data_IF_720913229889
#
_entry.id   IF_720913229889
#
_cell.length_a   1.000
_cell.length_b   1.000
_cell.length_c   1.000
_cell.angle_alpha   90.00
_cell.angle_beta   90.00
_cell.angle_gamma   90.00
#
_symmetry.space_group_name_H-M   'P 1'
#
loop_
_entity.id
_entity.type
_entity.pdbx_description
1 polymer ?
#
# COMPACT_ATOMS: atom_id res chain seq x y z
N UNK A 1 -26.71 8.71 -4.99
CA UNK A 1 -25.75 9.90 -4.04
C UNK A 1 -25.17 9.92 -5.25
N UNK A 2 -24.96 11.43 -5.30
CA UNK A 2 -23.80 12.00 -6.09
C UNK A 2 -22.64 12.53 -5.68
N UNK A 3 -21.44 11.59 -5.77
CA UNK A 3 -20.34 11.46 -5.35
C UNK A 3 -19.32 12.14 -6.43
N UNK A 4 -18.80 12.82 -6.80
CA UNK A 4 -18.19 13.38 -7.73
C UNK A 4 -16.34 13.47 -7.04
N UNK A 5 -15.17 12.66 -8.28
CA UNK A 5 -13.96 12.76 -8.17
C UNK A 5 -13.37 14.14 -8.65
N UNK A 6 -12.35 14.95 -8.45
CA UNK A 6 -11.75 16.46 -8.97
C UNK A 6 -10.22 16.18 -8.38
N UNK A 7 -9.78 16.94 -9.48
CA UNK A 7 -8.32 17.18 -8.87
C UNK A 7 -8.16 18.04 -8.04
N UNK A 8 -8.68 18.99 -7.98
CA UNK A 8 -8.63 20.62 -7.36
C UNK A 8 -10.68 20.58 -6.35
N UNK A 9 -10.50 19.64 -5.68
CA UNK A 9 -11.79 19.43 -5.11
C UNK A 9 -11.99 20.77 -4.26
N UNK A 10 -11.19 21.67 -4.00
CA UNK A 10 -11.12 22.59 -2.48
C UNK A 10 -11.95 23.77 -3.45
N UNK A 11 -10.97 23.91 -5.08
CA UNK A 11 -11.56 25.03 -6.03
C UNK A 11 -13.20 24.21 -6.20
N UNK A 12 -13.63 23.12 -6.53
CA UNK A 12 -14.83 22.93 -6.80
C UNK A 12 -15.76 23.49 -5.50
N UNK A 13 -15.71 23.01 -4.50
CA UNK A 13 -16.23 22.98 -3.40
C UNK A 13 -16.45 24.94 -3.33
N UNK A 14 -15.17 26.14 -3.71
CA UNK A 14 -14.98 27.28 -3.48
C UNK A 14 -16.32 27.90 -4.84
N UNK A 15 -16.41 27.04 -6.01
CA UNK A 15 -17.36 27.14 -7.21
C UNK A 15 -18.88 26.83 -7.01
N UNK A 16 -18.69 25.91 -5.93
CA UNK A 16 -20.02 25.38 -5.67
C UNK A 16 -20.55 26.52 -4.53
N UNK A 17 -20.01 26.75 -3.84
CA UNK A 17 -20.40 28.65 -2.77
C UNK A 17 -20.43 29.31 -3.70
N UNK A 18 -19.88 29.57 -4.44
CA UNK A 18 -20.22 31.26 -5.12
C UNK A 18 -21.40 30.61 -6.21
N UNK A 19 -21.77 29.45 -6.36
CA UNK A 19 -23.15 29.30 -6.87
C UNK A 19 -24.41 29.41 -5.79
N UNK A 20 -24.05 29.64 -4.67
CA UNK A 20 -25.32 29.31 -3.57
C UNK A 20 -25.34 28.13 -2.59
N UNK A 21 -24.26 26.98 -2.65
CA UNK A 21 -23.98 25.73 -1.98
C UNK A 21 -23.81 26.20 -1.11
N UNK A 22 -24.30 25.44 0.21
CA UNK A 22 -23.56 25.53 1.42
C UNK A 22 -22.93 24.08 1.52
N UNK A 23 -21.39 24.68 1.61
CA UNK A 23 -20.28 23.32 1.56
C UNK A 23 -18.99 23.65 3.04
N UNK A 24 -19.08 22.17 3.35
CA UNK A 24 -18.20 22.53 4.24
C UNK A 24 -18.34 22.73 5.54
N UNK A 25 -19.40 23.20 5.90
CA UNK A 25 -19.93 24.04 7.02
C UNK A 25 -20.70 22.67 7.81
N UNK A 26 -20.85 21.49 7.82
CA UNK A 26 -21.44 20.47 8.50
C UNK A 26 -23.62 20.63 8.12
N UNK A 27 -23.48 21.22 7.41
CA UNK A 27 -24.66 21.42 6.36
C UNK A 27 -25.86 20.07 6.55
N UNK A 28 -27.19 20.30 6.73
CA UNK A 28 -27.89 19.04 6.90
C UNK A 28 -27.84 18.00 5.95
N UNK A 29 -27.18 16.93 6.58
CA UNK A 29 -27.41 16.06 5.20
C UNK A 29 -28.58 15.01 5.14
N UNK A 30 -29.68 15.51 4.25
CA UNK A 30 -30.91 14.20 4.07
C UNK A 30 -30.80 13.46 3.33
N UNK A 31 -29.62 13.29 2.00
CA UNK A 31 -29.64 12.39 1.23
C UNK A 31 -28.12 11.83 1.82
N UNK A 32 -26.82 12.43 1.52
CA UNK A 32 -25.69 11.63 1.53
C UNK A 32 -24.96 11.57 2.99
N UNK A 33 -26.03 10.81 3.85
CA UNK A 33 -25.67 10.50 5.25
C UNK A 33 -24.14 10.05 5.76
N UNK A 34 -23.46 9.45 4.14
CA UNK A 34 -21.85 8.71 5.11
C UNK A 34 -21.27 9.95 4.50
N UNK A 35 -21.12 10.97 3.76
CA UNK A 35 -20.43 12.16 3.02
C UNK A 35 -19.51 12.79 4.25
N UNK A 36 -18.45 12.66 4.20
CA UNK A 36 -17.25 13.62 5.74
C UNK A 36 -17.79 15.13 4.80
N UNK A 37 -18.14 15.84 6.72
CA UNK A 37 -18.79 17.13 6.57
C UNK A 37 -18.09 17.77 5.71
N UNK A 38 -16.71 18.63 5.52
CA UNK A 38 -15.64 19.01 4.55
C UNK A 38 -15.84 18.93 3.41
N UNK A 39 -16.76 17.61 2.82
CA UNK A 39 -16.82 17.61 1.69
C UNK A 39 -18.15 17.51 0.94
N UNK A 40 -18.85 17.79 1.95
CA UNK A 40 -20.60 17.66 1.90
C UNK A 40 -20.46 19.00 1.56
N UNK A 41 -21.67 19.30 -0.04
CA UNK A 41 -22.30 20.58 0.12
C UNK A 41 -23.62 20.66 -0.45
N UNK A 42 -24.80 20.92 0.20
CA UNK A 42 -26.04 20.99 0.01
C UNK A 42 -26.43 22.61 -0.81
N UNK A 43 -27.13 22.15 -1.69
CA UNK A 43 -27.58 22.46 -3.00
C UNK A 43 -29.09 23.02 -3.20
N UNK A 44 -29.42 24.01 -3.91
CA UNK A 44 -30.89 24.54 -4.13
C UNK A 44 -31.77 22.99 -4.87
N UNK A 45 -30.84 22.44 -5.18
CA UNK A 45 -31.60 21.40 -6.59
C UNK A 45 -31.34 19.91 -5.95
N UNK A 46 -30.36 19.92 -4.43
CA UNK A 46 -30.01 18.52 -4.11
C UNK A 46 -28.82 18.74 -3.22
N UNK A 47 -28.10 17.43 -3.05
CA UNK A 47 -26.50 17.30 -2.28
C UNK A 47 -25.70 16.81 -2.95
N UNK A 48 -24.40 17.19 -3.10
CA UNK A 48 -22.91 16.21 -3.48
C UNK A 48 -22.21 16.34 -2.58
N UNK A 49 -21.58 15.27 -2.79
CA UNK A 49 -20.01 15.08 -2.00
C UNK A 49 -19.35 15.31 -3.26
N UNK A 50 -18.17 16.52 -2.78
CA UNK A 50 -16.38 16.63 -3.83
C UNK A 50 -15.53 15.59 -2.93
N UNK A 51 -14.66 14.53 -3.71
CA UNK A 51 -13.91 14.08 -3.41
C UNK A 51 -12.97 14.67 -4.28
N UNK A 52 -11.43 14.55 -3.64
CA UNK A 52 -10.18 14.32 -4.51
C UNK A 52 -9.55 12.53 -4.50
N UNK A 53 -8.50 12.82 -5.17
CA UNK A 53 -8.04 11.38 -6.05
C UNK A 53 -7.40 10.35 -4.71
N UNK A 54 -6.92 11.64 -3.70
CA UNK A 54 -6.59 11.10 -2.47
C UNK A 54 -7.73 10.22 -1.54
N UNK A 55 -9.29 10.66 -1.48
CA UNK A 55 -10.38 10.57 -0.97
C UNK A 55 -10.70 9.06 -1.77
N UNK A 56 -10.45 8.96 -2.56
CA UNK A 56 -11.36 8.16 -3.91
C UNK A 56 -11.54 6.82 -2.93
N UNK A 57 -10.91 6.42 -1.83
CA UNK A 57 -11.35 5.24 -0.59
C UNK A 57 -12.37 5.56 -0.20
N UNK A 58 -12.43 6.78 0.46
CA UNK A 58 -13.56 6.93 1.25
C UNK A 58 -14.87 7.27 0.37
N UNK A 59 -15.36 6.97 -0.73
CA UNK A 59 -16.44 7.10 -1.62
C UNK A 59 -17.07 5.80 -1.46
N UNK A 60 -18.57 5.87 -1.72
CA UNK A 60 -19.56 5.23 -1.09
C UNK A 60 -20.23 4.21 -2.78
N UNK A 61 -19.82 5.18 -3.37
CA UNK A 61 -20.92 4.27 -4.50
C UNK A 61 -19.81 3.84 -5.53
N UNK A 62 -18.28 4.67 -6.00
CA UNK A 62 -17.58 3.89 -6.75
C UNK A 62 -17.04 3.13 -5.92
N UNK A 63 -16.40 1.71 -6.29
CA UNK A 63 -15.16 0.97 -5.91
C UNK A 63 -13.69 0.94 -5.74
N UNK A 64 -12.53 1.05 -5.49
CA UNK A 64 -11.36 0.66 -6.03
C UNK A 64 -11.10 0.39 -7.31
N UNK A 65 -11.72 -0.83 -7.09
CA UNK A 65 -11.73 -2.20 -8.27
C UNK A 65 -12.78 -1.68 -9.63
N UNK A 66 -13.74 -1.01 -9.35
CA UNK A 66 -14.48 -0.19 -11.08
C UNK A 66 -13.69 1.21 -11.34
N UNK A 67 -12.92 1.42 -10.47
CA UNK A 67 -12.08 2.88 -10.57
C UNK A 67 -11.14 1.97 -11.37
N UNK A 68 -10.38 1.14 -10.91
CA UNK A 68 -9.04 0.63 -11.75
C UNK A 68 -9.25 -0.20 -12.89
N UNK A 69 -10.21 -0.63 -12.92
CA UNK A 69 -10.23 -1.06 -14.71
C UNK A 69 -10.51 -0.09 -16.13
N UNK A 70 -10.97 1.18 -15.65
CA UNK A 70 -10.83 2.34 -16.04
C UNK A 70 -9.97 3.01 -16.41
N UNK A 71 -8.82 3.57 -15.09
CA UNK A 71 -7.80 4.17 -15.11
C UNK A 71 -6.48 3.62 -15.03
N UNK A 72 -6.43 2.04 -14.70
CA UNK A 72 -5.15 1.51 -15.10
C UNK A 72 -4.91 1.14 -16.42
N UNK A 73 -3.71 1.63 -16.68
CA UNK A 73 -3.35 0.98 -18.31
C UNK A 73 -3.09 -0.56 -17.82
N UNK A 74 -4.29 -1.06 -18.80
CA UNK A 74 -4.29 -2.53 -18.98
C UNK A 74 -2.81 -2.77 -20.10
N UNK A 75 -2.04 -3.22 -19.36
CA UNK A 75 -0.71 -3.81 -20.15
C UNK A 75 0.72 -3.24 -20.60
N UNK A 76 1.22 -2.51 -19.56
CA UNK A 76 2.61 -2.23 -19.29
C UNK A 76 3.27 -2.44 -18.20
N UNK A 77 2.63 -3.57 -17.36
CA UNK A 77 3.26 -4.44 -16.22
C UNK A 77 2.99 -5.52 -16.00
N UNK A 78 3.21 -6.59 -16.65
CA UNK A 78 3.25 -7.96 -16.12
C UNK A 78 4.21 -8.57 -17.00
N UNK A 79 5.15 -7.99 -17.82
CA UNK A 79 6.28 -8.57 -18.30
C UNK A 79 7.62 -7.83 -17.32
N UNK A 80 7.52 -7.85 -16.14
CA UNK A 80 8.62 -8.17 -15.43
C UNK A 80 8.71 -9.75 -14.83
N UNK A 81 8.52 -10.31 -15.71
CA UNK A 81 9.68 -11.58 -16.15
C UNK A 81 9.71 -11.21 -17.44
N UNK A 82 11.20 -10.92 -17.83
CA UNK A 82 11.77 -10.91 -18.93
C UNK A 82 11.91 -12.21 -19.44
N UNK A 83 11.72 -12.35 -21.17
CA UNK A 83 11.55 -13.87 -21.47
C UNK A 83 13.03 -14.33 -21.28
N UNK A 84 14.34 -13.40 -21.00
CA UNK A 84 15.72 -13.47 -20.62
C UNK A 84 15.62 -14.69 -19.18
N UNK A 85 14.45 -14.40 -18.36
CA UNK A 85 14.61 -15.68 -17.45
C UNK A 85 13.91 -17.35 -17.69
N UNK A 86 13.60 -17.15 -18.77
CA UNK A 86 13.43 -18.38 -19.51
C UNK A 86 14.21 -19.17 -20.68
N UNK A 87 15.38 -18.21 -20.96
CA UNK A 87 16.95 -18.87 -21.32
C UNK A 87 17.64 -19.09 -20.16
N UNK A 88 19.31 -19.58 -20.78
CA UNK A 88 20.27 -20.20 -19.94
C UNK A 88 20.86 -19.24 -18.80
N UNK A 89 20.28 -18.18 -18.69
CA UNK A 89 20.44 -17.38 -17.46
C UNK A 89 19.31 -17.98 -16.37
N UNK A 90 18.39 -18.17 -16.45
CA UNK A 90 17.02 -18.80 -15.63
C UNK A 90 17.46 -20.05 -15.07
N UNK A 91 18.38 -21.21 -15.75
CA UNK A 91 18.60 -22.48 -15.37
C UNK A 91 20.15 -22.23 -14.53
N UNK A 92 20.46 -21.28 -14.96
CA UNK A 92 21.85 -20.65 -13.98
C UNK A 92 21.49 -20.25 -12.63
N UNK A 93 20.39 -19.32 -12.67
CA UNK A 93 20.47 -18.40 -11.57
C UNK A 93 19.26 -19.91 -10.57
N UNK A 94 19.23 -20.62 -11.14
CA UNK A 94 18.39 -21.79 -10.46
C UNK A 94 19.21 -22.78 -9.94
N UNK A 95 20.63 -23.15 -10.38
CA UNK A 95 21.47 -23.59 -10.36
C UNK A 95 22.11 -23.66 -9.09
N UNK A 96 22.26 -21.97 -9.35
CA UNK A 96 23.38 -21.45 -8.07
C UNK A 96 22.61 -21.64 -6.69
N UNK A 97 21.31 -21.41 -6.75
CA UNK A 97 20.40 -21.46 -5.24
C UNK A 97 20.46 -22.82 -5.14
N UNK A 98 20.09 -23.54 -5.81
CA UNK A 98 19.85 -25.11 -5.55
C UNK A 98 21.32 -25.46 -4.88
N UNK A 99 22.16 -25.13 -5.51
CA UNK A 99 23.96 -25.51 -4.98
C UNK A 99 23.80 -24.51 -3.92
N UNK A 100 23.70 -23.49 -3.38
CA UNK A 100 23.73 -22.68 -2.20
C UNK A 100 22.62 -23.39 -1.11
N UNK A 101 21.35 -23.89 -1.30
CA UNK A 101 20.88 -24.96 -0.43
C UNK A 101 21.96 -26.31 -0.08
N UNK A 102 22.26 -26.98 -1.08
CA UNK A 102 22.94 -27.95 -0.66
C UNK A 102 24.13 -27.51 -0.05
N UNK A 103 25.17 -26.49 -0.16
CA UNK A 103 26.28 -26.42 0.85
C UNK A 103 25.67 -25.80 2.06
N UNK A 104 24.49 -25.05 2.40
CA UNK A 104 24.06 -24.43 3.59
C UNK A 104 23.62 -25.81 3.96
N UNK A 105 22.99 -26.71 3.87
CA UNK A 105 22.45 -28.04 4.82
C UNK A 105 23.55 -28.80 4.71
N UNK A 106 24.24 -29.22 3.91
CA UNK A 106 25.72 -29.65 4.25
C UNK A 106 26.90 -29.39 5.35
N UNK A 107 27.31 -27.99 5.03
CA UNK A 107 27.34 -27.12 6.12
C UNK A 107 26.74 -27.01 7.87
N UNK A 108 25.32 -26.99 8.08
CA UNK A 108 24.86 -27.54 9.13
C UNK A 108 24.95 -28.82 9.33
N UNK A 109 24.85 -29.19 8.45
CA UNK A 109 24.93 -31.28 8.92
C UNK A 109 26.60 -31.09 9.75
N UNK A 110 27.62 -30.48 8.95
CA UNK A 110 29.45 -30.51 9.68
C UNK A 110 29.09 -29.52 10.82
N UNK A 111 28.11 -28.51 11.19
CA UNK A 111 28.30 -27.60 12.15
C UNK A 111 27.23 -28.93 13.68
N UNK A 112 26.32 -29.50 13.10
CA UNK A 112 26.30 -30.37 14.59
C UNK A 112 27.13 -30.96 15.25
N UNK A 113 28.06 -31.71 14.87
CA UNK A 113 29.36 -32.30 15.43
C UNK A 113 30.21 -31.36 16.14
N UNK A 114 30.17 -30.29 15.94
CA UNK A 114 30.96 -29.21 17.20
C UNK A 114 30.89 -28.75 18.37
N UNK A 115 30.89 -29.09 19.34
CA UNK A 115 30.42 -28.08 20.41
C UNK A 115 30.42 -26.71 20.60
N UNK A 116 29.23 -26.20 20.73
CA UNK A 116 29.34 -24.94 20.64
C UNK A 116 29.51 -24.53 22.44
N UNK A 117 30.53 -23.31 22.25
CA UNK A 117 30.86 -22.65 23.40
C UNK A 117 29.64 -22.59 23.88
N UNK A 118 29.32 -22.95 24.97
CA UNK A 118 28.31 -22.19 25.91
C UNK A 118 28.54 -20.92 26.52
N UNK A 119 27.60 -20.16 25.97
CA UNK A 119 27.55 -18.65 26.21
C UNK A 119 26.52 -18.47 27.01
N UNK A 120 26.67 -18.18 28.64
CA UNK A 120 26.06 -18.18 29.72
C UNK A 120 25.62 -16.95 29.60
N UNK A 121 23.85 -16.85 29.84
CA UNK A 121 23.39 -16.06 29.76
C UNK A 121 23.81 -14.20 30.46
N UNK A 122 24.65 -14.85 31.25
CA UNK A 122 24.87 -13.29 31.82
C UNK A 122 26.34 -12.82 31.26
N UNK A 123 26.59 -11.45 30.53
CA UNK A 123 27.41 -11.15 30.01
C UNK A 123 28.41 -10.17 31.07
N UNK A 124 29.19 -11.38 31.73
CA UNK A 124 30.38 -10.60 32.66
C UNK A 124 31.51 -10.75 32.15
N UNK A 125 32.13 -10.08 31.83
CA UNK A 125 33.74 -10.57 31.44
C UNK A 125 34.42 -10.62 32.90
N UNK A 126 34.48 -11.70 33.48
CA UNK A 126 35.67 -11.48 34.44
C UNK A 126 37.34 -11.45 33.87
N UNK A 127 37.94 -10.26 34.85
CA UNK A 127 39.05 -9.99 34.50
C UNK A 127 39.65 -10.77 35.13
N UNK A 128 41.21 -11.16 34.88
CA UNK A 128 42.12 -11.84 35.38
C UNK A 128 43.02 -10.92 36.04
N UNK A 129 43.24 -10.83 37.38
CA UNK A 129 44.31 -10.03 38.41
C UNK A 129 44.43 -11.18 39.31
N UNK A 130 46.15 -11.51 39.41
CA UNK A 130 46.57 -11.82 40.64
C UNK A 130 46.61 -13.34 40.86
N UNK A 131 47.92 -14.03 40.70
CA UNK A 131 49.50 -14.12 41.18
C UNK A 131 50.30 -14.98 41.09
#
# INVERSE_FOLDING_TARGET
MPEQISKYPEVTLEVLKGAGAVCGQGAQQKILKKCPADRFCSLPTGEICVYGIKQIPQMTQITRQELAQVVCPKGEKAAVISPALAGVDGLMLGALFLAGLAVGTTWQKLRTGAPRPHVNADGQREKREGE
#
